data_IF_018615173480
#
_entry.id   IF_018615173480
#
_cell.length_a   1.000
_cell.length_b   1.000
_cell.length_c   1.000
_cell.angle_alpha   90.00
_cell.angle_beta   90.00
_cell.angle_gamma   90.00
#
_symmetry.space_group_name_H-M   'P 1'
#
loop_
_entity.id
_entity.type
_entity.pdbx_description
1 polymer ?
#
# COMPACT_ATOMS: atom_id res chain seq x y z
N UNK A 1 21.35 3.04 -92.60
CA UNK A 1 20.42 3.82 -91.39
C UNK A 1 20.35 2.75 -90.33
N UNK A 2 20.66 1.61 -90.24
CA UNK A 2 20.99 1.08 -89.54
C UNK A 2 21.57 1.59 -87.55
N UNK A 3 22.73 2.09 -88.10
CA UNK A 3 23.55 2.18 -86.86
C UNK A 3 22.79 3.62 -86.04
N UNK A 4 22.11 4.51 -86.12
CA UNK A 4 21.32 5.37 -86.12
C UNK A 4 20.19 4.95 -85.25
N UNK A 5 18.97 3.78 -85.16
CA UNK A 5 18.26 3.29 -85.09
C UNK A 5 18.86 2.45 -83.76
N UNK A 6 20.06 2.04 -83.52
CA UNK A 6 20.66 0.96 -82.51
C UNK A 6 21.48 1.83 -81.63
N UNK A 7 21.77 3.19 -82.20
CA UNK A 7 22.09 4.15 -81.09
C UNK A 7 20.74 4.97 -80.14
N UNK A 8 19.81 5.02 -80.86
CA UNK A 8 18.48 5.46 -80.19
C UNK A 8 18.04 4.83 -79.17
N UNK A 9 17.98 3.08 -79.64
CA UNK A 9 17.41 2.10 -78.45
C UNK A 9 18.41 1.75 -77.15
N UNK A 10 19.65 2.20 -77.36
CA UNK A 10 20.90 2.06 -76.25
C UNK A 10 20.52 3.38 -75.48
N UNK A 11 20.37 4.69 -76.18
CA UNK A 11 20.08 5.50 -75.31
C UNK A 11 18.68 5.31 -74.26
N UNK A 12 17.37 4.69 -74.52
CA UNK A 12 16.36 4.90 -74.31
C UNK A 12 16.36 4.11 -73.26
N UNK A 13 17.02 2.61 -73.33
CA UNK A 13 17.59 1.77 -72.48
C UNK A 13 18.51 2.06 -71.36
N UNK A 14 19.26 3.26 -71.45
CA UNK A 14 20.05 3.88 -70.29
C UNK A 14 18.96 4.66 -69.23
N UNK A 15 18.08 5.46 -70.26
CA UNK A 15 16.98 6.60 -69.91
C UNK A 15 16.72 5.62 -68.37
N UNK A 16 15.98 4.91 -69.49
CA UNK A 16 14.92 4.03 -68.53
C UNK A 16 15.95 2.93 -67.31
N UNK A 17 17.06 2.59 -67.32
CA UNK A 17 17.62 1.95 -66.42
C UNK A 17 18.30 2.72 -65.35
N UNK A 18 18.81 4.53 -65.68
CA UNK A 18 18.31 5.44 -64.54
C UNK A 18 17.05 5.92 -64.14
N UNK A 19 16.49 5.87 -64.50
CA UNK A 19 14.67 6.15 -63.77
C UNK A 19 14.42 4.74 -63.14
N UNK A 20 14.49 3.67 -63.74
CA UNK A 20 14.48 2.48 -62.86
C UNK A 20 15.36 2.64 -61.42
N UNK A 21 16.40 2.90 -61.43
CA UNK A 21 17.46 2.78 -60.28
C UNK A 21 16.96 3.63 -59.31
N UNK A 22 16.73 5.26 -60.00
CA UNK A 22 16.02 6.30 -59.25
C UNK A 22 15.38 6.30 -58.37
N UNK A 23 13.98 5.34 -58.89
CA UNK A 23 13.18 5.27 -58.23
C UNK A 23 13.12 4.07 -56.98
N UNK A 24 13.83 3.20 -57.26
CA UNK A 24 13.86 2.26 -56.66
C UNK A 24 14.92 2.69 -55.49
N UNK A 25 15.97 3.79 -55.50
CA UNK A 25 16.57 4.33 -54.38
C UNK A 25 15.47 4.81 -53.28
N UNK A 26 14.62 5.76 -54.20
CA UNK A 26 13.41 6.90 -53.24
C UNK A 26 12.69 5.93 -52.77
N UNK A 27 12.28 4.80 -52.86
CA UNK A 27 11.39 3.73 -52.56
C UNK A 27 12.29 3.58 -50.90
N UNK A 28 13.37 2.51 -51.32
CA UNK A 28 14.20 2.17 -50.78
C UNK A 28 14.54 3.07 -49.16
N UNK A 29 14.58 4.53 -49.80
CA UNK A 29 14.67 5.80 -48.88
C UNK A 29 13.44 6.14 -48.16
N UNK A 30 12.68 6.05 -48.35
CA UNK A 30 10.63 6.04 -47.56
C UNK A 30 11.04 5.13 -46.61
N UNK A 31 11.05 4.16 -47.03
CA UNK A 31 11.02 2.35 -45.91
C UNK A 31 12.03 2.71 -45.39
N UNK A 32 13.21 2.99 -45.19
CA UNK A 32 14.35 3.33 -44.13
C UNK A 32 13.95 4.22 -43.38
N UNK A 33 13.42 5.54 -43.68
CA UNK A 33 12.93 6.94 -42.71
C UNK A 33 11.81 6.16 -41.97
N UNK A 34 10.64 5.48 -42.09
CA UNK A 34 9.36 5.13 -41.49
C UNK A 34 9.75 3.93 -40.28
N UNK A 35 10.45 2.75 -40.72
CA UNK A 35 11.21 2.20 -39.89
C UNK A 35 11.88 3.08 -39.20
N UNK A 36 12.62 3.85 -38.91
CA UNK A 36 13.57 4.80 -38.30
C UNK A 36 12.73 5.74 -37.25
N UNK A 37 11.46 5.75 -38.00
CA UNK A 37 9.96 6.54 -37.20
C UNK A 37 9.77 5.66 -35.96
N UNK A 38 9.42 4.15 -36.53
CA UNK A 38 8.45 3.13 -35.84
C UNK A 38 10.22 2.99 -34.46
N UNK A 39 10.90 3.05 -34.65
CA UNK A 39 12.01 2.04 -33.98
C UNK A 39 12.20 3.12 -32.90
N UNK A 40 12.48 4.91 -33.29
CA UNK A 40 12.29 5.64 -32.48
C UNK A 40 11.15 5.97 -31.15
N UNK A 41 9.62 5.76 -31.67
CA UNK A 41 8.97 4.98 -31.36
C UNK A 41 8.59 4.25 -30.18
N UNK A 42 9.43 2.81 -30.46
CA UNK A 42 9.48 2.05 -29.55
C UNK A 42 10.30 2.48 -28.48
N UNK A 43 11.56 3.13 -28.69
CA UNK A 43 12.74 3.16 -28.23
C UNK A 43 12.27 4.20 -26.98
N UNK A 44 11.47 5.57 -27.43
CA UNK A 44 10.54 6.27 -26.39
C UNK A 44 9.56 5.59 -25.58
N UNK A 45 9.18 4.48 -25.88
CA UNK A 45 7.93 3.95 -25.45
C UNK A 45 8.81 3.40 -24.12
N UNK A 46 9.92 2.34 -24.25
CA UNK A 46 10.84 1.60 -23.37
C UNK A 46 11.47 2.80 -22.37
N UNK A 47 11.56 4.55 -22.84
CA UNK A 47 12.67 4.89 -21.98
C UNK A 47 11.38 5.03 -20.65
N UNK A 48 10.34 5.49 -21.36
CA UNK A 48 9.17 5.89 -20.77
C UNK A 48 9.00 4.78 -19.39
N UNK A 49 8.58 3.24 -20.06
CA UNK A 49 8.80 1.99 -19.12
C UNK A 49 9.81 2.27 -18.13
N UNK A 50 11.05 2.69 -18.42
CA UNK A 50 12.01 2.49 -17.67
C UNK A 50 11.88 3.49 -16.59
N UNK A 51 11.66 4.40 -17.21
CA UNK A 51 11.62 5.78 -15.95
C UNK A 51 10.51 5.36 -14.83
N UNK A 52 9.11 4.86 -15.39
CA UNK A 52 8.40 4.72 -14.31
C UNK A 52 8.51 3.79 -13.39
N UNK A 53 9.15 2.38 -14.31
CA UNK A 53 9.94 0.96 -12.80
C UNK A 53 11.27 1.85 -11.81
N UNK A 54 12.13 2.74 -12.70
CA UNK A 54 12.72 3.78 -11.60
C UNK A 54 12.11 4.43 -10.82
N UNK A 55 10.85 5.28 -10.78
CA UNK A 55 10.23 5.65 -9.78
C UNK A 55 9.76 4.90 -8.69
N UNK A 56 8.67 3.98 -9.11
CA UNK A 56 8.56 2.89 -8.68
C UNK A 56 9.53 2.21 -7.75
N UNK A 57 10.65 1.89 -7.88
CA UNK A 57 11.37 1.45 -7.28
C UNK A 57 12.21 2.33 -6.52
N UNK A 58 12.59 3.67 -6.85
CA UNK A 58 13.10 4.33 -5.74
C UNK A 58 11.73 4.47 -4.26
N UNK A 59 10.29 4.63 -4.55
CA UNK A 59 9.40 4.55 -3.89
C UNK A 59 8.96 3.57 -3.10
N UNK A 60 9.28 2.60 -3.49
CA UNK A 60 9.43 1.44 -2.66
C UNK A 60 10.55 1.17 -1.57
N UNK A 61 11.67 1.67 -1.53
CA UNK A 61 13.06 2.00 -1.21
C UNK A 61 12.68 3.42 0.18
N UNK A 62 11.71 3.94 -0.19
CA UNK A 62 11.30 4.97 0.35
C UNK A 62 10.28 4.49 1.29
N UNK A 63 9.28 3.48 0.50
CA UNK A 63 8.24 3.14 1.89
C UNK A 63 8.82 1.99 2.93
N UNK A 64 9.96 1.58 2.33
CA UNK A 64 10.56 0.38 3.25
C UNK A 64 11.05 1.04 4.71
N UNK A 65 11.84 2.26 4.20
CA UNK A 65 12.81 2.88 5.15
C UNK A 65 11.90 3.74 6.02
N UNK A 66 9.85 4.37 5.35
CA UNK A 66 9.12 4.47 6.27
C UNK A 66 8.41 3.59 7.48
N UNK A 67 8.37 2.04 6.78
CA UNK A 67 7.63 1.28 7.99
C UNK A 67 8.93 0.61 9.05
N UNK A 68 10.25 1.02 8.90
CA UNK A 68 11.02 0.65 9.84
C UNK A 68 10.65 1.69 11.06
N UNK A 69 10.56 2.73 10.75
CA UNK A 69 10.32 3.64 11.52
C UNK A 69 9.06 3.66 12.47
N UNK A 70 8.01 3.23 11.83
CA UNK A 70 6.26 3.10 12.55
C UNK A 70 6.69 1.80 13.24
N UNK A 71 7.34 0.70 12.66
CA UNK A 71 7.45 -0.89 13.66
C UNK A 71 8.15 -0.08 15.16
N UNK A 72 9.17 0.97 14.86
CA UNK A 72 9.83 1.00 15.95
C UNK A 72 9.14 2.13 16.90
N UNK A 73 7.66 2.79 16.39
CA UNK A 73 6.92 3.69 17.22
C UNK A 73 6.23 2.60 17.51
N UNK A 74 5.72 1.81 16.72
CA UNK A 74 4.98 0.79 17.49
C UNK A 74 5.43 0.50 18.93
N UNK A 75 6.36 -0.26 18.62
CA UNK A 75 7.26 -0.97 19.80
C UNK A 75 7.60 0.20 21.01
N UNK A 76 7.65 1.35 21.17
CA UNK A 76 7.75 1.90 21.95
C UNK A 76 6.55 2.51 22.67
N UNK A 77 5.06 2.83 21.76
CA UNK A 77 4.23 2.49 22.72
C UNK A 77 3.08 1.77 23.16
N UNK A 78 3.46 0.18 22.20
CA UNK A 78 3.74 -0.79 23.20
C UNK A 78 3.94 -0.85 24.38
N UNK A 79 5.68 -0.45 24.66
CA UNK A 79 6.07 -0.30 26.02
C UNK A 79 5.42 0.30 26.95
N UNK A 80 5.50 1.67 26.48
CA UNK A 80 4.75 2.58 27.29
C UNK A 80 3.31 2.19 27.72
N UNK A 81 2.60 1.52 27.13
CA UNK A 81 1.22 1.00 27.48
C UNK A 81 1.45 0.20 28.42
N UNK A 82 2.13 -1.24 28.33
CA UNK A 82 2.81 -1.88 29.42
C UNK A 82 3.24 -1.33 30.59
N UNK A 83 4.37 -0.58 30.55
CA UNK A 83 4.84 0.30 31.26
C UNK A 83 3.87 1.09 32.34
N UNK A 84 2.40 1.63 31.81
CA UNK A 84 1.37 2.33 32.35
C UNK A 84 0.66 1.15 33.10
N UNK A 85 0.17 0.00 32.43
CA UNK A 85 -0.80 -0.93 32.87
C UNK A 85 0.78 -1.73 34.29
N UNK A 86 1.07 -1.72 34.36
CA UNK A 86 2.04 -2.39 35.73
C UNK A 86 2.41 -1.23 36.43
N UNK A 87 2.22 0.02 36.36
CA UNK A 87 1.90 0.74 37.28
C UNK A 87 0.35 0.97 37.60
N UNK A 88 -0.08 0.40 37.02
CA UNK A 88 -1.80 0.63 37.59
C UNK A 88 -2.39 -0.27 38.33
N UNK A 89 -1.54 -1.79 37.52
CA UNK A 89 -1.83 -3.20 38.72
C UNK A 89 -1.31 -2.67 39.97
N UNK A 90 0.02 -2.18 40.08
CA UNK A 90 0.74 -1.80 41.33
C UNK A 90 0.12 -0.77 42.07
N UNK A 91 -0.60 0.19 41.94
CA UNK A 91 -1.47 1.06 42.42
C UNK A 91 -2.92 0.59 42.78
N UNK A 92 -3.32 -0.29 41.79
CA UNK A 92 -4.71 -1.36 42.32
C UNK A 92 -4.18 -2.24 43.47
N UNK A 93 -2.88 -2.63 43.45
CA UNK A 93 -2.33 -3.94 44.59
C UNK A 93 -2.31 -3.22 46.03
N UNK A 94 -2.24 -1.85 46.06
CA UNK A 94 -1.63 -0.99 46.98
C UNK A 94 -3.02 -0.72 48.09
N UNK A 95 -4.52 -1.09 47.15
CA UNK A 95 -5.26 -0.87 47.74
C UNK A 95 -6.26 -1.93 48.06
N UNK A 96 -6.24 -2.62 49.43
CA UNK A 96 -6.94 -4.40 49.82
C UNK A 96 -8.22 -4.10 49.25
N UNK A 97 -8.95 -2.68 49.48
CA UNK A 97 -10.61 -2.85 49.45
C UNK A 97 -10.67 -2.57 48.20
N UNK A 98 -9.64 -2.37 47.32
CA UNK A 98 -9.96 -2.16 45.62
C UNK A 98 -10.16 -3.51 45.23
N UNK A 99 -9.38 -4.16 45.38
CA UNK A 99 -9.45 -5.64 45.31
C UNK A 99 -10.81 -6.57 45.18
N UNK A 100 -11.89 -5.96 46.08
CA UNK A 100 -12.89 -6.79 46.94
C UNK A 100 -14.08 -5.94 45.63
N UNK A 101 -13.84 -4.82 46.05
CA UNK A 101 -14.59 -4.28 45.07
C UNK A 101 -14.83 -4.64 43.53
N UNK A 102 -13.36 -4.53 42.91
CA UNK A 102 -13.60 -5.27 41.31
C UNK A 102 -13.92 -6.58 41.29
N UNK A 103 -13.69 -8.12 42.33
CA UNK A 103 -13.96 -9.11 42.76
C UNK A 103 -15.65 -8.83 42.56
N UNK A 104 -16.83 -7.98 43.17
CA UNK A 104 -17.59 -7.90 43.18
C UNK A 104 -18.08 -7.38 42.28
N UNK A 105 -17.88 -6.26 41.44
CA UNK A 105 -18.31 -6.15 39.96
C UNK A 105 -17.80 -7.28 39.22
N UNK A 106 -17.06 -8.05 39.06
CA UNK A 106 -16.99 -9.08 38.19
C UNK A 106 -18.05 -10.41 38.51
N UNK A 107 -18.14 -10.60 39.76
CA UNK A 107 -19.43 -11.49 39.99
C UNK A 107 -20.93 -10.76 39.68
N UNK A 108 -20.94 -9.42 39.80
CA UNK A 108 -21.97 -9.02 39.43
C UNK A 108 -22.04 -8.87 37.54
N UNK A 109 -21.47 -8.72 36.95
CA UNK A 109 -21.17 -8.78 35.72
C UNK A 109 -21.48 -10.42 35.08
N UNK A 110 -21.21 -11.15 36.05
CA UNK A 110 -21.38 -12.57 35.20
C UNK A 110 -22.84 -13.13 35.82
N UNK A 111 -23.65 -12.51 36.35
CA UNK A 111 -25.04 -12.52 37.01
C UNK A 111 -25.36 -12.82 38.14
N UNK A 112 -24.19 -12.61 39.09
CA UNK A 112 -24.82 -13.17 40.30
C UNK A 112 -25.92 -12.68 40.97
N UNK A 113 -26.39 -12.95 42.16
CA UNK A 113 -27.18 -12.44 42.53
C UNK A 113 -26.90 -11.05 43.52
N UNK A 114 -27.22 -10.48 44.25
CA UNK A 114 -27.06 -9.23 44.93
C UNK A 114 -26.70 -9.81 46.38
N UNK A 115 -27.66 -10.70 46.79
CA UNK A 115 -27.33 -11.51 48.11
C UNK A 115 -26.21 -12.26 48.44
N UNK A 116 -26.22 -13.00 46.67
CA UNK A 116 -24.54 -13.65 46.70
C UNK A 116 -23.53 -13.47 46.75
N UNK A 117 -23.41 -11.73 46.28
CA UNK A 117 -21.82 -10.73 45.96
C UNK A 117 -21.84 -10.08 47.51
N UNK A 118 -23.06 -9.61 48.43
CA UNK A 118 -23.16 -9.60 49.82
C UNK A 118 -22.37 -10.61 50.53
N UNK A 119 -22.94 -11.39 50.48
CA UNK A 119 -22.19 -12.83 51.19
C UNK A 119 -21.04 -12.90 51.20
N UNK A 120 -20.45 -12.64 49.72
CA UNK A 120 -19.20 -13.19 49.31
C UNK A 120 -18.10 -12.32 49.51
N UNK A 121 -18.43 -11.16 49.66
CA UNK A 121 -17.47 -10.03 49.42
C UNK A 121 -17.63 -8.90 50.40
N UNK A 122 -18.32 -9.45 51.33
CA UNK A 122 -18.64 -8.44 52.67
C UNK A 122 -18.62 -7.32 52.54
N UNK A 123 -19.61 -6.81 51.51
CA UNK A 123 -20.17 -5.73 51.26
C UNK A 123 -21.47 -4.98 51.41
N UNK A 124 -22.06 -4.15 52.08
CA UNK A 124 -22.98 -3.51 52.16
C UNK A 124 -23.93 -3.66 51.44
N UNK A 125 -25.23 -3.88 51.46
CA UNK A 125 -26.70 -3.92 50.71
C UNK A 125 -26.22 -2.72 49.74
N UNK A 126 -25.96 -1.57 50.20
CA UNK A 126 -26.02 -0.02 49.20
C UNK A 126 -25.12 -0.10 48.55
N UNK A 127 -23.88 -0.56 48.87
CA UNK A 127 -22.54 -0.62 48.17
C UNK A 127 -22.68 -1.37 46.79
N UNK A 128 -23.15 -2.69 47.03
CA UNK A 128 -23.70 -3.33 46.08
C UNK A 128 -24.67 -2.79 44.75
N UNK A 129 -25.27 -2.09 45.34
CA UNK A 129 -26.41 -1.53 44.47
C UNK A 129 -26.10 -0.09 43.66
N UNK A 130 -25.06 0.32 44.57
CA UNK A 130 -24.35 1.51 43.60
C UNK A 130 -23.75 0.77 42.57
N UNK A 131 -22.57 -0.41 42.30
CA UNK A 131 -21.72 -0.99 42.08
C UNK A 131 -22.66 -1.24 40.73
N UNK A 132 -24.20 -1.82 40.83
CA UNK A 132 -24.85 -2.59 40.03
C UNK A 132 -24.96 -0.81 38.93
N UNK A 133 -25.77 -0.01 39.69
CA UNK A 133 -26.26 0.83 38.88
C UNK A 133 -24.74 1.83 37.93
N UNK A 134 -23.35 1.96 38.56
CA UNK A 134 -22.39 2.23 37.86
C UNK A 134 -22.19 1.08 36.47
N UNK A 135 -22.61 0.04 37.02
CA UNK A 135 -21.65 -1.03 35.77
C UNK A 135 -22.70 -1.82 34.93
N UNK A 136 -24.26 -1.24 35.20
CA UNK A 136 -24.97 -1.35 34.44
C UNK A 136 -25.71 -0.28 34.32
N UNK A 137 -25.06 0.49 33.28
CA UNK A 137 -25.77 1.86 33.02
C UNK A 137 -27.17 1.88 32.61
N UNK A 138 -27.90 0.95 32.72
CA UNK A 138 -29.53 1.76 32.34
C UNK A 138 -29.31 1.00 31.19
N UNK A 139 -29.46 -0.55 30.79
CA UNK A 139 -29.63 -1.03 29.76
C UNK A 139 -31.24 -1.32 29.86
N UNK A 140 -31.95 -0.10 30.25
CA UNK A 140 -33.36 -0.38 30.31
C UNK A 140 -34.37 -0.17 28.79
N UNK A 141 -35.01 -1.01 28.75
CA UNK A 141 -36.38 -1.35 28.20
C UNK A 141 -36.55 -0.39 26.58
#
# INVERSE_FOLDING_TARGET
MDVNLSLLIAVVALVVSVLLTTVIWLLGRRKLTQLSSELLHHQQQLSSMKKQLSITASTLEEVQARSIVVAKNTESTAAALADLHKQLTTLGEQDPESKVYQRAAAMLQSGASIDEVIHSCDLPEAEVQLLLKIHHPATGG
#
